data_IF_839819338200
#
_entry.id   IF_839819338200
#
_cell.length_a   1.000
_cell.length_b   1.000
_cell.length_c   1.000
_cell.angle_alpha   90.00
_cell.angle_beta   90.00
_cell.angle_gamma   90.00
#
_symmetry.space_group_name_H-M   'P 1'
#
loop_
_entity.id
_entity.type
_entity.pdbx_description
1 polymer ?
#
# COMPACT_ATOMS: atom_id res chain seq x y z
N UNK A 1 -1.12 2.76 -19.22
CA UNK A 1 -0.38 3.50 -18.05
C UNK A 1 -1.05 4.60 -17.10
N UNK A 2 -0.60 4.06 -15.68
CA UNK A 2 -0.83 5.46 -14.76
C UNK A 2 -0.18 5.75 -13.97
N UNK A 3 -0.02 4.86 -12.71
CA UNK A 3 1.16 5.23 -11.83
C UNK A 3 2.64 4.40 -11.99
N UNK A 4 3.40 5.06 -11.53
CA UNK A 4 4.65 4.64 -11.78
C UNK A 4 5.12 2.83 -11.99
N UNK A 5 4.33 2.50 -11.04
CA UNK A 5 5.01 1.05 -10.17
C UNK A 5 3.43 -0.18 -10.45
N UNK A 6 2.38 0.25 -10.82
CA UNK A 6 1.29 -0.74 -10.87
C UNK A 6 1.69 -1.96 -11.43
N UNK A 7 2.59 -2.46 -12.22
CA UNK A 7 3.08 -3.52 -12.92
C UNK A 7 3.69 -4.37 -11.77
N UNK A 8 4.81 -3.59 -10.99
CA UNK A 8 5.94 -4.07 -10.53
C UNK A 8 5.33 -4.87 -9.35
N UNK A 9 4.49 -3.97 -8.64
CA UNK A 9 3.34 -4.54 -7.70
C UNK A 9 2.60 -5.56 -7.80
N UNK A 10 2.30 -5.94 -9.22
CA UNK A 10 1.48 -7.17 -9.39
C UNK A 10 2.41 -8.45 -9.45
N UNK A 11 3.44 -7.99 -9.80
CA UNK A 11 4.72 -8.94 -10.56
C UNK A 11 5.15 -9.41 -8.79
N UNK A 12 4.94 -8.61 -8.00
CA UNK A 12 5.69 -8.54 -6.48
C UNK A 12 4.54 -9.44 -6.04
N UNK A 13 3.34 -9.75 -6.60
CA UNK A 13 1.72 -10.32 -5.75
C UNK A 13 1.41 -9.99 -4.88
N UNK A 14 1.06 -8.27 -4.85
CA UNK A 14 -0.26 -7.37 -4.53
C UNK A 14 -1.26 -7.65 -4.94
N UNK A 15 -2.09 -8.40 -5.11
CA UNK A 15 -3.21 -8.89 -5.74
C UNK A 15 -4.47 -8.95 -4.37
N UNK A 16 -5.27 -9.09 -4.26
CA UNK A 16 -6.32 -9.56 -3.45
C UNK A 16 -7.23 -10.98 -4.12
N UNK A 17 -6.81 -11.57 -5.16
CA UNK A 17 -7.00 -12.74 -5.80
C UNK A 17 -6.01 -13.66 -6.32
N UNK A 18 -4.89 -13.92 -5.55
CA UNK A 18 -3.68 -13.89 -6.07
C UNK A 18 -3.71 -15.73 -6.51
N UNK A 19 -2.77 -16.00 -7.69
CA UNK A 19 -3.39 -17.57 -7.84
C UNK A 19 -2.93 -18.73 -7.09
N UNK A 20 -3.27 -19.93 -6.80
CA UNK A 20 -2.76 -20.64 -6.16
C UNK A 20 -0.92 -20.99 -5.89
N UNK A 21 -0.40 -20.99 -7.48
CA UNK A 21 0.62 -21.03 -7.76
C UNK A 21 1.50 -20.02 -6.85
N UNK A 22 0.98 -18.98 -6.80
CA UNK A 22 1.90 -18.00 -5.84
C UNK A 22 1.95 -18.34 -4.39
N UNK A 23 0.43 -18.82 -3.98
CA UNK A 23 0.34 -19.42 -2.72
C UNK A 23 0.70 -20.12 -2.17
N UNK A 24 1.35 -21.73 -3.11
CA UNK A 24 1.98 -22.48 -3.05
C UNK A 24 3.46 -22.84 -3.00
N UNK A 25 4.09 -21.30 -3.39
CA UNK A 25 5.29 -20.82 -3.36
C UNK A 25 6.05 -19.62 -1.87
N UNK A 26 4.32 -18.95 -1.84
CA UNK A 26 5.09 -18.48 -0.65
C UNK A 26 5.09 -19.36 0.76
N UNK A 27 3.96 -20.24 0.67
CA UNK A 27 3.89 -21.05 1.71
C UNK A 27 5.16 -22.07 1.80
N UNK A 28 5.73 -22.64 0.30
CA UNK A 28 6.76 -23.68 0.40
C UNK A 28 8.28 -22.72 1.01
N UNK A 29 7.95 -21.44 0.46
CA UNK A 29 9.36 -20.30 0.76
C UNK A 29 9.39 -19.87 2.34
N UNK A 30 7.99 -19.72 2.66
CA UNK A 30 8.11 -19.03 3.97
C UNK A 30 7.87 -20.11 5.64
N UNK A 31 7.54 -21.41 5.03
CA UNK A 31 6.91 -22.64 5.70
C UNK A 31 5.80 -21.96 6.85
N UNK A 32 4.72 -21.18 6.45
CA UNK A 32 3.57 -21.20 7.35
C UNK A 32 2.17 -21.31 6.40
N UNK A 33 1.24 -22.01 6.75
CA UNK A 33 -0.29 -21.82 6.08
C UNK A 33 -0.67 -20.56 5.63
N UNK A 34 -0.72 -20.56 4.37
CA UNK A 34 -1.03 -19.51 3.41
C UNK A 34 -1.93 -19.02 3.43
N UNK A 35 -3.06 -17.67 3.79
CA UNK A 35 -4.39 -17.97 3.36
C UNK A 35 -4.90 -18.28 1.96
N UNK A 36 -6.29 -18.87 1.67
CA UNK A 36 -6.43 -19.39 0.71
C UNK A 36 -7.55 -18.64 -0.19
N UNK A 37 -8.06 -17.95 0.89
CA UNK A 37 -9.56 -17.08 0.59
C UNK A 37 -9.23 -15.41 -0.59
N UNK A 38 -10.17 -15.47 -1.41
CA UNK A 38 -10.18 -14.07 -1.97
C UNK A 38 -10.25 -13.06 -0.95
N UNK A 39 -8.99 -11.74 -0.54
CA UNK A 39 -9.10 -10.68 -0.32
C UNK A 39 -10.19 -9.34 -1.05
N UNK A 40 -10.01 -8.41 -0.04
CA UNK A 40 -11.27 -7.36 -0.66
C UNK A 40 -10.18 -6.61 -1.65
N UNK A 41 -11.61 -6.21 -3.35
CA UNK A 41 -10.99 -4.76 -3.78
C UNK A 41 -11.42 -3.90 -3.24
N UNK A 42 -11.33 -2.55 -3.81
CA UNK A 42 -10.89 -1.53 -3.28
C UNK A 42 -12.44 -0.91 -2.66
N UNK A 43 -13.63 -1.45 -3.75
CA UNK A 43 -15.29 -1.20 -3.43
C UNK A 43 -15.43 -2.23 -2.34
N UNK A 44 -14.98 -3.65 -2.36
CA UNK A 44 -15.48 -4.47 -1.05
C UNK A 44 -14.81 -3.80 0.23
N UNK A 45 -13.72 -3.63 0.14
CA UNK A 45 -13.43 -3.26 1.51
C UNK A 45 -13.60 -1.77 2.15
N UNK A 46 -14.17 -0.79 1.10
CA UNK A 46 -14.92 0.37 1.76
C UNK A 46 -16.36 -0.08 2.12
N UNK A 47 -16.77 -1.19 1.51
CA UNK A 47 -18.15 -2.02 2.53
C UNK A 47 -17.81 -3.15 3.50
N UNK A 48 -16.91 -3.29 3.09
CA UNK A 48 -16.16 -4.10 4.92
C UNK A 48 -15.75 -3.42 5.92
N UNK A 49 -15.67 -2.16 5.55
CA UNK A 49 -15.47 -0.89 6.53
C UNK A 49 -16.43 -0.06 7.11
N UNK A 50 -17.45 -0.37 6.04
CA UNK A 50 -18.87 0.24 6.66
C UNK A 50 -19.97 -1.07 7.97
N UNK A 51 -19.38 -2.04 7.03
CA UNK A 51 -20.13 -3.17 7.91
C UNK A 51 -19.35 -3.62 8.93
N UNK A 52 -18.38 -3.20 9.54
CA UNK A 52 -17.50 -3.04 10.56
C UNK A 52 -16.76 -4.53 10.89
N UNK A 53 -16.66 -5.17 9.26
CA UNK A 53 -16.09 -6.49 9.12
C UNK A 53 -14.29 -6.16 8.98
N UNK A 54 -14.05 -4.96 8.75
CA UNK A 54 -12.51 -4.31 8.36
C UNK A 54 -12.53 -3.51 9.58
N UNK A 55 -11.93 -3.86 10.44
CA UNK A 55 -11.71 -2.53 11.48
C UNK A 55 -9.99 -1.70 11.44
N UNK A 56 -9.19 -2.22 10.65
CA UNK A 56 -7.95 -1.78 10.15
C UNK A 56 -7.29 -1.30 9.73
N UNK A 57 -7.41 0.15 8.77
CA UNK A 57 -7.05 0.04 7.58
C UNK A 57 -5.44 0.62 7.52
N UNK A 58 -4.50 0.16 6.54
CA UNK A 58 -3.18 0.22 6.71
C UNK A 58 -3.41 1.03 5.35
N UNK A 59 -2.82 2.60 4.81
CA UNK A 59 -2.61 2.82 3.85
C UNK A 59 -1.04 2.87 3.77
N UNK A 60 -0.58 2.72 2.47
CA UNK A 60 1.47 3.05 2.05
C UNK A 60 1.24 3.94 0.96
N UNK A 61 1.12 5.34 1.22
CA UNK A 61 2.07 6.06 -0.46
C UNK A 61 0.69 6.42 -1.25
N UNK A 62 -0.80 6.72 -0.64
CA UNK A 62 -2.21 6.68 -1.45
C UNK A 62 -2.76 8.22 -0.79
N UNK A 63 -3.50 8.39 -1.26
CA UNK A 63 -4.73 9.15 -1.15
C UNK A 63 -6.51 8.70 -0.85
N UNK A 64 -6.44 7.62 -0.34
CA UNK A 64 -7.59 6.73 -0.48
C UNK A 64 -8.45 7.64 0.05
N UNK A 65 -8.56 8.38 0.48
CA UNK A 65 -10.14 9.38 0.81
C UNK A 65 -10.52 10.26 -0.27
N UNK A 66 -9.57 10.60 -1.43
CA UNK A 66 -10.16 11.16 -2.45
C UNK A 66 -9.39 10.69 -3.82
N UNK A 67 -9.01 9.52 -3.83
CA UNK A 67 -9.07 8.22 -5.11
C UNK A 67 -9.68 7.23 -5.05
N UNK A 68 -10.64 7.02 -4.19
CA UNK A 68 -11.87 6.10 -4.44
C UNK A 68 -13.09 6.89 -4.87
N UNK A 69 -13.75 5.77 -5.48
CA UNK A 69 -15.13 6.35 -5.74
C UNK A 69 -16.12 6.41 -4.25
N UNK A 70 -16.99 7.81 -4.38
CA UNK A 70 -18.32 7.64 -3.82
C UNK A 70 -17.59 8.55 -2.15
N UNK A 71 -16.97 10.03 -2.32
CA UNK A 71 -16.65 10.69 -0.99
C UNK A 71 -17.02 10.42 0.37
N UNK A 72 -18.31 10.90 0.70
CA UNK A 72 -18.94 10.65 1.53
C UNK A 72 -19.05 9.45 2.25
N UNK A 73 -19.51 8.25 1.28
CA UNK A 73 -19.27 7.07 1.85
C UNK A 73 -18.20 6.40 2.25
N UNK A 74 -17.21 7.05 1.39
CA UNK A 74 -15.50 5.96 1.77
C UNK A 74 -15.15 6.82 2.78
N UNK A 75 -15.45 7.75 3.21
CA UNK A 75 -15.19 8.77 4.63
C UNK A 75 -16.07 8.10 6.03
N UNK A 76 -17.26 8.04 5.52
CA UNK A 76 -17.74 7.66 6.87
C UNK A 76 -17.60 6.43 7.02
N UNK A 77 -16.94 4.75 5.95
CA UNK A 77 -16.54 3.74 5.96
C UNK A 77 -15.12 4.15 6.85
N UNK A 78 -14.24 4.82 6.44
CA UNK A 78 -13.52 4.79 6.57
C UNK A 78 -13.25 5.76 8.47
N UNK A 79 -14.19 6.25 9.00
CA UNK A 79 -14.54 6.60 10.95
C UNK A 79 -14.92 5.68 10.95
N UNK A 80 -15.66 4.39 10.60
CA UNK A 80 -15.85 3.48 11.23
C UNK A 80 -14.52 2.37 11.69
N UNK A 81 -13.24 2.68 11.09
CA UNK A 81 -12.25 1.78 11.94
C UNK A 81 -12.03 1.94 13.24
N UNK A 82 -11.65 1.32 13.83
CA UNK A 82 -11.23 1.33 15.12
C UNK A 82 -10.09 2.19 14.69
N UNK A 83 -8.77 1.34 14.25
CA UNK A 83 -7.19 2.15 13.58
C UNK A 83 -7.30 2.43 12.40
N UNK A 84 -6.74 4.11 11.54
CA UNK A 84 -6.31 4.31 10.66
C UNK A 84 -4.89 4.61 10.61
N UNK A 85 -4.27 3.69 9.70
CA UNK A 85 -2.49 4.02 9.81
C UNK A 85 -2.23 4.29 8.67
N UNK A 86 -1.52 5.80 8.29
CA UNK A 86 -0.99 5.82 7.15
C UNK A 86 0.50 6.28 7.01
N UNK A 87 1.31 5.56 5.75
CA UNK A 87 2.66 5.15 5.61
C UNK A 87 3.10 6.44 4.67
N UNK A 88 3.04 7.90 4.84
CA UNK A 88 3.33 8.60 4.39
C UNK A 88 4.50 9.42 4.07
N UNK A 89 4.93 10.29 3.29
CA UNK A 89 6.17 11.65 2.60
C UNK A 89 5.01 12.87 2.95
N UNK A 90 4.16 12.46 2.74
CA UNK A 90 3.40 14.03 2.45
C UNK A 90 1.89 13.69 3.42
N UNK A 91 1.27 14.90 4.39
CA UNK A 91 -0.22 15.24 4.97
C UNK A 91 -0.79 15.34 2.98
N UNK A 92 -1.97 14.21 3.25
CA UNK A 92 -3.12 14.55 2.04
C UNK A 92 -4.60 14.54 2.93
N UNK A 93 -5.28 14.23 2.20
CA UNK A 93 -7.01 14.34 2.52
C UNK A 93 -7.33 12.98 2.96
N UNK A 94 -6.82 11.95 3.02
CA UNK A 94 -6.51 10.94 3.95
C UNK A 94 -6.78 11.08 5.63
N UNK A 95 -5.79 11.74 5.66
CA UNK A 95 -5.18 11.82 7.52
C UNK A 95 -6.17 12.86 7.41
N UNK A 96 -6.99 13.62 7.28
CA UNK A 96 -8.15 14.25 8.10
C UNK A 96 -9.67 13.47 8.27
N UNK A 97 -9.07 12.38 7.20
CA UNK A 97 -10.82 11.38 7.73
C UNK A 97 -9.97 10.00 8.26
N UNK A 98 -9.89 10.17 9.69
CA UNK A 98 -9.18 9.30 10.77
C UNK A 98 -10.29 7.98 11.11
N UNK A 99 -10.13 6.60 11.31
CA UNK A 99 -10.96 6.01 12.52
C UNK A 99 -10.58 6.08 13.61
N UNK A 100 -11.10 5.71 14.47
CA UNK A 100 -11.06 5.64 15.76
C UNK A 100 -9.35 6.54 16.65
N UNK A 101 -8.68 5.77 16.62
CA UNK A 101 -7.47 5.93 16.75
C UNK A 101 -6.78 6.56 15.18
N UNK A 102 -5.95 6.89 15.05
CA UNK A 102 -5.09 7.09 13.79
C UNK A 102 -3.50 7.34 14.13
N UNK A 103 -2.40 6.59 13.44
CA UNK A 103 -0.79 7.20 13.11
C UNK A 103 -0.72 7.01 11.82
N UNK A 104 0.23 8.34 11.83
CA UNK A 104 0.95 8.66 10.78
C UNK A 104 2.59 8.09 10.94
N UNK A 105 2.90 7.53 10.24
CA UNK A 105 4.16 6.82 9.79
C UNK A 105 4.69 7.58 9.00
N UNK A 106 5.85 8.28 9.24
CA UNK A 106 7.13 9.02 8.38
C UNK A 106 7.65 7.61 7.34
N UNK A 107 7.95 8.07 5.77
CA UNK A 107 8.22 7.10 4.94
C UNK A 107 9.28 7.76 4.51
N UNK A 108 10.59 7.42 4.07
CA UNK A 108 11.42 7.67 3.27
C UNK A 108 10.48 8.11 1.45
N UNK A 109 11.23 9.04 0.87
CA UNK A 109 10.47 9.25 -0.46
C UNK A 109 11.82 8.54 -1.64
N UNK A 110 11.20 8.38 -2.80
CA UNK A 110 12.16 7.61 -3.22
C UNK A 110 13.82 8.50 -3.62
N UNK A 111 13.38 10.13 -3.58
CA UNK A 111 14.51 11.16 -3.69
C UNK A 111 15.29 11.38 -2.47
N UNK A 112 15.01 10.48 -1.52
CA UNK A 112 15.69 10.86 -0.30
C UNK A 112 16.56 9.20 0.04
N UNK A 113 17.93 9.98 0.21
CA UNK A 113 19.22 9.15 0.68
C UNK A 113 18.61 8.12 1.62
N UNK A 114 18.27 6.52 1.33
CA UNK A 114 18.10 6.00 2.28
C UNK A 114 19.77 5.07 2.49
N UNK A 115 19.90 5.83 3.99
CA UNK A 115 21.12 5.56 4.83
C UNK A 115 21.00 3.70 5.47
N UNK A 116 21.86 2.88 4.46
CA UNK A 116 21.46 1.47 4.94
C UNK A 116 22.57 1.30 5.87
N UNK A 117 22.93 0.00 6.26
CA UNK A 117 24.19 -0.57 7.42
C UNK A 117 25.22 -0.77 6.27
N UNK A 118 24.92 -0.88 5.02
CA UNK A 118 26.03 -1.17 3.98
C UNK A 118 26.21 0.03 2.97
N UNK A 119 26.01 0.92 3.46
CA UNK A 119 25.92 2.35 2.37
C UNK A 119 24.42 3.04 1.95
N UNK A 120 24.45 3.95 1.22
CA UNK A 120 23.25 4.71 0.62
C UNK A 120 22.36 3.17 -0.55
N UNK A 121 20.92 2.60 -0.37
CA UNK A 121 20.64 1.95 -0.97
C UNK A 121 19.96 2.05 -2.50
N UNK A 122 20.12 1.79 -2.94
CA UNK A 122 19.88 1.28 -4.93
C UNK A 122 18.28 0.88 -4.63
N UNK A 123 17.26 1.31 -5.27
CA UNK A 123 16.30 0.89 -5.78
C UNK A 123 16.01 0.30 -7.39
N UNK A 124 15.95 -0.63 -7.73
CA UNK A 124 15.30 -1.06 -9.28
C UNK A 124 14.26 -0.74 -9.50
N UNK A 125 14.03 0.31 -10.68
CA UNK A 125 13.09 1.13 -11.13
C UNK A 125 13.17 0.83 -13.21
N UNK A 126 12.06 0.17 -13.33
CA UNK A 126 11.18 0.30 -14.92
C UNK A 126 10.84 1.76 -15.29
N UNK A 127 11.53 2.28 -16.54
CA UNK A 127 10.74 3.73 -17.01
C UNK A 127 9.81 3.05 -17.99
N UNK A 128 9.54 4.17 -18.50
CA UNK A 128 8.11 3.89 -19.28
C UNK A 128 8.93 3.63 -21.08
N UNK A 129 10.05 3.25 -21.34
CA UNK A 129 10.52 2.38 -22.39
C UNK A 129 11.32 0.87 -22.02
N UNK A 130 10.44 0.51 -20.88
CA UNK A 130 10.74 -1.32 -20.23
C UNK A 130 12.26 -1.00 -20.01
N UNK A 131 13.09 -0.09 -19.66
CA UNK A 131 14.27 -0.14 -19.39
C UNK A 131 14.67 -0.19 -17.88
N UNK A 132 15.24 -1.21 -17.49
CA UNK A 132 15.51 -1.73 -16.05
C UNK A 132 16.99 -1.13 -15.85
N UNK A 133 16.56 -0.32 -14.33
CA UNK A 133 18.19 0.92 -14.22
C UNK A 133 17.71 0.66 -12.61
N UNK A 134 18.93 1.00 -11.82
CA UNK A 134 19.38 1.24 -10.39
C UNK A 134 18.21 2.83 -10.15
N UNK A 135 17.93 3.17 -9.04
CA UNK A 135 17.39 4.79 -8.59
C UNK A 135 18.28 4.70 -7.64
N UNK A 136 19.08 5.51 -7.22
CA UNK A 136 19.24 6.52 -5.83
C UNK A 136 18.87 7.37 -5.35
N UNK A 137 18.39 7.47 -4.10
CA UNK A 137 17.92 9.05 -3.51
C UNK A 137 19.33 9.78 -3.80
N UNK A 138 18.88 11.03 -3.65
CA UNK A 138 20.05 12.21 -3.98
C UNK A 138 20.12 13.45 -2.85
N UNK A 139 18.53 13.43 -2.09
CA UNK A 139 18.08 14.32 -1.20
C UNK A 139 17.95 14.04 0.43
N UNK A 140 18.43 14.98 1.51
CA UNK A 140 18.65 13.99 3.04
C UNK A 140 16.91 13.95 3.33
N UNK A 141 16.97 13.22 3.97
CA UNK A 141 15.68 13.06 5.04
C UNK A 141 15.08 14.62 5.40
#
# INVERSE_FOLDING_TARGET
RGHSNVQGDRTMGIDEKPSDLLLDRIESRFNFDVPRGEGHNTVQAIKAMEEGQAKVFIGLGGNFAQATPDTERTHNAMRNCNLTVHISTKLNRSHLVTGKDALILPCLGRTEIDQQATGPQGVTVEDTFSMVHISFGQLKP
#
